data_IF_195754853448
#
_entry.id   IF_195754853448
#
_cell.length_a   1.000
_cell.length_b   1.000
_cell.length_c   1.000
_cell.angle_alpha   90.00
_cell.angle_beta   90.00
_cell.angle_gamma   90.00
#
_symmetry.space_group_name_H-M   'P 1'
#
loop_
_entity.id
_entity.type
_entity.pdbx_description
1 polymer ?
#
# COMPACT_ATOMS: atom_id res chain seq x y z
N UNK A 1 -23.95 -4.51 -14.66
CA UNK A 1 -22.42 -3.80 -14.24
C UNK A 1 -21.82 -5.37 -14.52
N UNK A 2 -20.70 -4.56 -15.57
CA UNK A 2 -19.37 -5.69 -15.95
C UNK A 2 -18.56 -6.03 -14.65
N UNK A 3 -18.12 -7.77 -14.25
CA UNK A 3 -17.16 -7.78 -13.02
C UNK A 3 -16.19 -7.34 -14.02
N UNK A 4 -15.61 -6.35 -13.13
CA UNK A 4 -14.37 -5.53 -14.04
C UNK A 4 -13.35 -6.93 -13.39
N UNK A 5 -12.80 -7.68 -14.25
CA UNK A 5 -11.57 -8.63 -13.68
C UNK A 5 -10.61 -7.81 -12.65
N UNK A 6 -10.53 -8.20 -11.36
CA UNK A 6 -9.69 -7.39 -10.56
C UNK A 6 -8.20 -8.14 -11.41
N UNK A 7 -7.29 -7.75 -11.90
CA UNK A 7 -6.23 -8.14 -12.09
C UNK A 7 -5.61 -8.16 -11.43
N UNK A 8 -4.75 -9.83 -11.61
CA UNK A 8 -3.49 -9.89 -9.69
C UNK A 8 -2.58 -9.07 -9.87
N UNK A 9 -2.47 -8.14 -8.73
CA UNK A 9 -1.46 -7.15 -8.76
C UNK A 9 -0.26 -7.93 -8.67
N UNK A 10 0.54 -7.41 -9.07
CA UNK A 10 2.40 -8.05 -9.37
C UNK A 10 2.67 -6.73 -8.24
N UNK A 11 3.95 -8.14 -7.85
CA UNK A 11 4.57 -6.85 -6.69
C UNK A 11 5.69 -5.91 -7.02
N UNK A 12 5.80 -5.40 -8.31
CA UNK A 12 6.02 -4.09 -8.30
C UNK A 12 5.23 -3.17 -8.57
N UNK A 13 3.86 -3.25 -8.74
CA UNK A 13 3.10 -2.07 -8.97
C UNK A 13 2.43 -1.55 -7.41
N UNK A 14 2.07 -3.12 -6.25
CA UNK A 14 2.16 -2.87 -5.26
C UNK A 14 3.26 -1.67 -4.41
N UNK A 15 4.47 -2.08 -4.62
CA UNK A 15 5.60 -1.01 -4.36
C UNK A 15 5.64 0.38 -4.97
N UNK A 16 4.89 0.61 -6.01
CA UNK A 16 5.19 1.81 -6.40
C UNK A 16 3.55 2.63 -5.91
N UNK A 17 2.83 1.85 -5.50
CA UNK A 17 1.40 2.69 -4.54
C UNK A 17 2.16 2.91 -3.50
N UNK A 18 2.76 1.90 -2.58
CA UNK A 18 3.55 2.29 -1.19
C UNK A 18 4.31 3.45 -1.24
N UNK A 19 5.11 3.56 -2.22
CA UNK A 19 6.03 4.41 -2.31
C UNK A 19 5.23 6.02 -2.53
N UNK A 20 4.55 5.93 -3.41
CA UNK A 20 3.56 6.74 -3.71
C UNK A 20 2.67 7.43 -2.39
N UNK A 21 2.30 6.53 -1.74
CA UNK A 21 1.34 6.53 -0.23
C UNK A 21 2.32 7.34 0.80
N UNK A 22 3.92 7.27 0.60
CA UNK A 22 4.95 7.59 1.86
C UNK A 22 5.06 6.56 2.84
N UNK A 23 4.99 4.96 1.94
CA UNK A 23 5.35 4.01 3.12
C UNK A 23 6.97 3.74 2.46
N UNK A 24 7.61 3.56 3.40
CA UNK A 24 8.96 3.39 3.43
C UNK A 24 9.32 2.21 3.15
N UNK A 25 9.74 1.49 2.52
CA UNK A 25 10.69 -0.33 2.13
C UNK A 25 11.47 -0.37 3.04
N UNK A 26 11.84 -1.07 4.12
CA UNK A 26 12.93 -1.97 4.70
C UNK A 26 13.49 -2.92 4.05
N UNK A 27 14.86 -2.71 3.80
CA UNK A 27 15.79 -3.53 3.15
C UNK A 27 15.65 -4.77 4.51
N UNK A 28 15.04 -6.34 3.76
CA UNK A 28 15.01 -7.50 4.59
C UNK A 28 16.02 -8.30 3.76
N UNK A 29 16.31 -9.49 4.43
CA UNK A 29 17.13 -10.47 4.03
C UNK A 29 16.73 -11.48 2.91
N UNK A 30 15.11 -11.06 2.77
CA UNK A 30 14.30 -12.42 2.25
C UNK A 30 13.45 -11.86 1.52
N UNK A 31 12.72 -12.75 0.90
CA UNK A 31 11.61 -12.59 -0.24
C UNK A 31 10.29 -11.59 0.86
N UNK A 32 10.81 -11.62 1.55
CA UNK A 32 9.22 -10.46 2.44
C UNK A 32 9.69 -9.28 2.64
N UNK A 33 9.36 -7.96 1.73
CA UNK A 33 9.83 -6.50 1.91
C UNK A 33 9.01 -5.96 3.11
N UNK A 34 9.65 -5.49 3.82
CA UNK A 34 8.88 -5.28 4.86
C UNK A 34 8.27 -3.48 4.55
N UNK A 35 7.67 -2.55 4.77
CA UNK A 35 7.07 -1.45 4.30
C UNK A 35 6.21 -0.83 5.62
N UNK A 36 7.06 0.94 6.20
CA UNK A 36 6.36 1.09 7.12
C UNK A 36 5.55 2.72 7.00
N UNK A 37 5.24 3.36 7.47
CA UNK A 37 4.18 4.58 7.40
C UNK A 37 4.50 4.73 8.64
N UNK A 38 4.89 6.07 8.76
CA UNK A 38 5.00 6.70 10.39
C UNK A 38 3.80 7.06 10.92
N UNK A 39 3.09 7.31 10.07
CA UNK A 39 1.68 8.00 10.82
C UNK A 39 0.45 8.17 9.85
N UNK A 40 0.07 7.45 9.19
CA UNK A 40 -0.99 7.18 7.75
C UNK A 40 -1.94 6.92 8.63
N UNK A 41 -2.73 7.71 8.67
CA UNK A 41 -4.04 8.00 9.18
C UNK A 41 -4.12 8.14 10.83
N UNK A 42 -2.93 9.13 11.02
CA UNK A 42 -2.67 9.78 12.11
C UNK A 42 -2.37 7.52 13.36
N UNK A 43 -1.41 6.81 12.58
CA UNK A 43 -1.16 5.71 13.24
C UNK A 43 0.24 5.17 12.17
N UNK A 44 0.68 4.91 13.15
CA UNK A 44 2.08 3.99 12.56
C UNK A 44 1.64 2.52 11.41
N UNK A 45 1.90 2.47 10.60
CA UNK A 45 1.27 1.56 9.49
C UNK A 45 2.65 0.42 9.18
N UNK A 46 2.73 -1.10 9.18
CA UNK A 46 3.41 -1.95 8.90
C UNK A 46 2.52 -2.95 7.89
N UNK A 47 3.24 -3.37 6.98
CA UNK A 47 2.20 -3.83 5.73
C UNK A 47 3.83 -4.77 5.22
N UNK A 48 3.42 -6.36 5.09
CA UNK A 48 5.17 -7.08 4.59
C UNK A 48 4.00 -7.24 3.45
N UNK A 49 5.00 -7.39 2.85
CA UNK A 49 4.59 -7.69 1.21
C UNK A 49 5.74 -8.67 0.89
N UNK A 50 4.89 -9.72 0.40
CA UNK A 50 5.27 -10.98 -0.08
C UNK A 50 5.50 -12.01 -1.70
N UNK A 51 6.94 -10.99 -1.75
CA UNK A 51 6.42 -11.20 -3.68
C UNK A 51 6.94 -12.68 -3.61
N UNK A 52 6.95 -13.89 -3.12
CA UNK A 52 6.72 -15.06 -3.46
C UNK A 52 5.44 -15.78 -3.73
N UNK A 53 4.21 -15.12 -3.42
CA UNK A 53 2.55 -15.03 -3.71
C UNK A 53 2.31 -14.16 -4.80
N UNK A 54 3.14 -14.10 -5.44
CA UNK A 54 2.85 -13.28 -6.91
C UNK A 54 2.55 -14.59 -7.74
N UNK A 55 1.27 -14.42 -8.32
CA UNK A 55 0.18 -13.23 -8.24
C UNK A 55 -0.53 -13.47 -7.06
N UNK A 56 -0.71 -12.13 -6.01
CA UNK A 56 -1.37 -12.46 -5.18
C UNK A 56 -2.92 -12.83 -5.18
N UNK A 57 -3.22 -13.66 -4.41
CA UNK A 57 -4.69 -14.03 -4.27
C UNK A 57 -5.89 -12.58 -3.70
N UNK A 58 -6.64 -12.54 -3.86
CA UNK A 58 -7.40 -11.59 -3.53
C UNK A 58 -7.68 -11.58 -2.05
N UNK A 59 -7.64 -12.73 -1.59
CA UNK A 59 -7.52 -12.46 0.07
C UNK A 59 -6.07 -12.16 0.74
N UNK A 60 -4.89 -12.37 0.22
CA UNK A 60 -4.20 -11.70 0.51
C UNK A 60 -3.74 -10.46 0.95
N UNK A 61 -4.36 -9.94 -1.10
CA UNK A 61 -4.04 -8.05 -1.18
C UNK A 61 -5.20 -7.80 -0.35
N UNK A 62 -6.43 -7.89 0.28
CA UNK A 62 -7.36 -7.73 0.77
C UNK A 62 -6.48 -7.31 2.43
N UNK A 63 -6.23 -8.43 2.65
CA UNK A 63 -5.04 -8.32 4.18
C UNK A 63 -4.13 -7.28 4.32
N UNK A 64 -3.42 -7.24 2.86
CA UNK A 64 -2.27 -6.06 2.99
C UNK A 64 -2.72 -4.70 2.92
N UNK A 65 -3.83 -4.79 1.65
CA UNK A 65 -5.07 -3.43 2.00
C UNK A 65 -5.03 -2.96 3.66
N UNK A 66 -6.10 -3.66 4.22
CA UNK A 66 -6.26 -3.57 5.42
C UNK A 66 -5.03 -3.20 6.74
N UNK A 67 -3.78 -3.76 6.73
CA UNK A 67 -2.69 -3.76 6.90
C UNK A 67 -2.12 -2.07 6.46
N UNK A 68 -2.30 -1.64 5.47
CA UNK A 68 -2.22 0.11 4.88
C UNK A 68 -3.26 0.78 6.23
N UNK A 69 -4.32 0.20 6.13
CA UNK A 69 -5.28 1.22 6.44
C UNK A 69 -6.16 1.67 5.50
N UNK A 70 -6.05 1.26 4.14
CA UNK A 70 -6.99 1.34 3.68
C UNK A 70 -7.94 0.69 3.22
N UNK A 71 -9.51 0.93 2.56
CA UNK A 71 -9.83 0.37 2.01
C UNK A 71 -9.90 -0.29 0.49
N UNK A 72 -10.84 -1.13 0.13
CA UNK A 72 -10.47 -1.69 -1.47
C UNK A 72 -11.10 -0.82 -2.21
N UNK A 73 -11.68 0.47 -1.63
CA UNK A 73 -12.07 1.68 -3.24
C UNK A 73 -10.75 2.47 -3.18
N UNK A 74 -10.43 2.93 -1.55
CA UNK A 74 -8.94 3.81 -1.96
C UNK A 74 -8.31 3.36 -2.82
N UNK A 75 -7.92 1.60 -2.09
CA UNK A 75 -6.41 1.35 -2.86
C UNK A 75 -7.04 1.34 -4.24
N UNK A 76 -7.98 0.59 -5.14
CA UNK A 76 -8.55 0.80 -6.19
C UNK A 76 -8.47 2.04 -6.72
N UNK A 77 -8.87 3.59 -6.33
CA UNK A 77 -8.58 4.71 -6.36
C UNK A 77 -6.99 4.75 -6.43
N UNK A 78 -6.25 4.33 -5.76
CA UNK A 78 -4.72 4.78 -5.71
C UNK A 78 -4.33 3.72 -7.22
N UNK A 79 -4.55 3.45 -7.26
CA UNK A 79 -4.34 1.93 -8.30
C UNK A 79 -4.54 2.66 -9.87
N UNK A 80 -5.73 3.28 -9.56
CA UNK A 80 -6.02 3.70 -10.86
C UNK A 80 -5.59 5.25 -11.06
N UNK A 81 -5.78 6.00 -10.13
CA UNK A 81 -4.76 7.55 -10.36
C UNK A 81 -3.77 7.55 -9.10
N UNK A 82 -2.47 7.74 -9.81
CA UNK A 82 -1.37 7.42 -9.24
C UNK A 82 -1.17 8.97 -8.59
N UNK A 83 -2.53 10.33 -9.13
CA UNK A 83 -2.18 11.35 -7.94
C UNK A 83 -2.84 11.13 -6.56
N UNK A 84 -4.39 10.74 -7.04
CA UNK A 84 -4.92 10.86 -5.33
C UNK A 84 -4.23 9.80 -4.32
N UNK A 85 -3.03 8.99 -4.62
CA UNK A 85 -2.13 8.25 -4.01
C UNK A 85 -1.08 9.34 -2.95
N UNK A 86 -0.46 10.01 -4.42
CA UNK A 86 0.03 11.04 -3.57
C UNK A 86 -0.71 12.08 -2.57
N UNK A 87 -1.89 12.78 -2.90
CA UNK A 87 -2.33 13.54 -2.16
C UNK A 87 -2.73 13.20 -1.17
N UNK A 88 -3.47 11.59 -1.20
CA UNK A 88 -3.96 10.67 -0.03
C UNK A 88 -2.07 11.03 1.02
N UNK A 89 -1.03 9.78 0.76
CA UNK A 89 -0.36 10.10 1.32
C UNK A 89 0.56 11.29 2.13
N UNK A 90 -0.25 12.81 1.19
CA UNK A 90 0.15 14.47 1.91
C UNK A 90 -0.78 14.34 3.19
N UNK A 91 -2.05 14.10 2.88
CA UNK A 91 -2.97 14.26 3.84
C UNK A 91 -2.84 13.41 5.15
N UNK A 92 -2.90 12.21 4.67
CA UNK A 92 -2.30 11.80 5.86
C UNK A 92 -1.27 11.44 6.39
N UNK A 93 -0.30 12.14 6.15
CA UNK A 93 1.14 11.99 6.74
C UNK A 93 1.13 12.89 7.82
N UNK A 94 1.25 12.60 8.85
CA UNK A 94 1.50 13.51 9.61
C UNK A 94 2.94 14.47 10.02
N UNK A 95 2.56 15.30 9.66
CA UNK A 95 4.20 16.18 9.63
C UNK A 95 4.17 15.87 11.05
N UNK A 96 5.57 15.21 10.79
CA UNK A 96 6.53 15.42 12.54
C UNK A 96 7.06 16.69 12.94
N UNK A 97 6.10 17.17 13.41
CA UNK A 97 6.21 18.39 14.49
C UNK A 97 7.22 18.05 14.78
N UNK A 98 8.67 18.72 14.45
CA UNK A 98 9.83 18.36 15.38
C UNK A 98 10.05 19.48 16.13
N UNK A 99 9.14 18.88 17.49
CA UNK A 99 9.48 20.07 18.74
C UNK A 99 10.44 19.57 19.46
#
# INVERSE_FOLDING_TARGET
MGRRREKPIDCPELKKILNRLGFHGQPGKGAHEKWVHPCLKGRKRHVIVSCHNAPFHRKILYLMIEQMGLTREEFAQCRESLSYAEEFGRLHDCQADTT
#
